data_IF_530107630726
#
_entry.id   IF_530107630726
#
_cell.length_a   1.000
_cell.length_b   1.000
_cell.length_c   1.000
_cell.angle_alpha   90.00
_cell.angle_beta   90.00
_cell.angle_gamma   90.00
#
_symmetry.space_group_name_H-M   'P 1'
#
loop_
_entity.id
_entity.type
_entity.pdbx_description
1 polymer ?
#
# COMPACT_ATOMS: atom_id res chain seq x y z
N UNK A 1 16.15 2.79 18.38
CA UNK A 1 15.91 4.45 18.81
C UNK A 1 14.35 4.15 18.38
N UNK A 2 13.58 3.29 18.63
CA UNK A 2 12.13 3.47 18.14
C UNK A 2 11.50 2.68 19.78
N UNK A 3 12.09 2.44 20.68
CA UNK A 3 11.25 2.52 21.81
C UNK A 3 10.27 4.22 21.99
N UNK A 4 9.28 3.30 23.44
CA UNK A 4 8.00 4.78 23.08
C UNK A 4 9.14 6.30 24.09
N UNK A 5 9.62 5.44 24.89
CA UNK A 5 10.12 6.20 26.20
C UNK A 5 11.26 7.33 25.55
N UNK A 6 12.14 5.97 24.49
CA UNK A 6 13.49 7.08 23.75
C UNK A 6 12.45 8.11 22.65
N UNK A 7 11.78 7.94 21.71
CA UNK A 7 10.98 8.76 21.00
C UNK A 7 10.34 9.79 22.11
N UNK A 8 9.56 9.64 22.70
CA UNK A 8 8.88 11.01 23.68
C UNK A 8 10.25 11.56 24.34
N UNK A 9 11.67 11.08 24.79
CA UNK A 9 12.06 11.86 25.64
C UNK A 9 13.36 12.08 25.08
N UNK A 10 13.94 12.20 23.41
CA UNK A 10 14.84 12.39 23.07
C UNK A 10 14.72 12.53 21.24
N UNK A 11 14.45 11.14 20.40
CA UNK A 11 14.02 11.27 19.42
C UNK A 11 12.95 12.53 18.83
N UNK A 12 11.40 12.41 19.46
CA UNK A 12 10.68 13.55 18.66
C UNK A 12 11.36 14.84 19.17
N UNK A 13 11.75 15.40 20.42
CA UNK A 13 12.25 16.80 21.00
C UNK A 13 13.68 17.17 19.47
N UNK A 14 14.12 16.19 19.25
CA UNK A 14 15.40 16.75 18.08
C UNK A 14 15.09 16.26 16.52
N UNK A 15 14.19 16.04 16.32
CA UNK A 15 14.34 15.25 14.82
C UNK A 15 12.34 14.71 14.95
N UNK A 16 12.05 15.08 13.04
CA UNK A 16 10.57 15.10 12.98
C UNK A 16 10.00 13.76 13.26
N UNK A 17 10.68 12.49 13.43
CA UNK A 17 10.23 11.41 13.81
C UNK A 17 10.84 10.17 13.32
N UNK A 18 10.50 8.72 12.76
CA UNK A 18 10.98 7.64 12.76
C UNK A 18 11.65 7.85 11.66
N UNK A 19 11.25 8.46 10.73
CA UNK A 19 11.94 8.18 9.49
C UNK A 19 13.14 9.20 9.31
N UNK A 20 13.18 10.12 10.20
CA UNK A 20 14.71 11.04 10.46
C UNK A 20 15.81 10.34 11.20
N UNK A 21 15.17 9.50 12.27
CA UNK A 21 16.02 8.21 13.19
C UNK A 21 16.40 7.03 12.42
N UNK A 22 15.55 6.92 11.28
CA UNK A 22 15.49 5.36 10.22
C UNK A 22 16.93 5.82 9.62
N UNK A 23 16.66 7.26 8.77
CA UNK A 23 18.18 7.53 7.99
C UNK A 23 19.54 7.84 8.51
N UNK A 24 19.00 8.26 9.75
CA UNK A 24 20.43 8.47 10.40
C UNK A 24 20.94 7.49 10.77
N UNK A 25 20.59 6.50 11.40
CA UNK A 25 21.24 4.72 11.57
C UNK A 25 20.92 4.16 10.34
N UNK A 26 20.66 3.93 9.44
CA UNK A 26 21.46 3.93 8.36
C UNK A 26 22.69 4.43 7.91
N UNK A 27 23.02 5.60 8.07
CA UNK A 27 24.11 6.59 7.56
C UNK A 27 24.89 5.88 8.77
N UNK A 28 24.90 6.03 10.07
CA UNK A 28 25.76 5.31 11.05
C UNK A 28 26.31 3.93 10.67
N UNK A 29 25.40 3.27 10.19
CA UNK A 29 25.91 1.74 9.66
C UNK A 29 27.07 1.58 8.98
N UNK A 30 27.19 2.89 7.54
CA UNK A 30 28.09 2.89 6.44
C UNK A 30 26.98 1.97 5.24
N UNK A 31 26.07 1.42 5.74
CA UNK A 31 25.23 0.30 4.96
C UNK A 31 25.57 1.20 3.14
N UNK A 32 26.10 0.56 2.14
CA UNK A 32 25.79 0.62 0.84
C UNK A 32 24.51 1.31 0.24
N UNK A 33 23.85 2.22 -0.02
CA UNK A 33 23.16 2.91 -0.91
C UNK A 33 22.43 2.00 -2.26
N UNK A 34 21.33 1.25 -2.60
CA UNK A 34 21.12 0.91 -3.40
C UNK A 34 19.71 1.32 -3.65
N UNK A 35 19.05 1.39 -5.08
CA UNK A 35 18.07 1.98 -5.15
C UNK A 35 17.39 0.82 -5.99
N UNK A 36 15.95 0.52 -5.79
CA UNK A 36 15.24 0.06 -6.59
C UNK A 36 15.23 0.34 -8.22
N UNK A 37 15.36 -0.30 -9.23
CA UNK A 37 15.68 -0.05 -10.51
C UNK A 37 14.30 -0.08 -10.85
N UNK A 38 13.17 -0.41 -10.42
CA UNK A 38 11.74 -0.18 -10.77
C UNK A 38 11.02 1.35 -10.70
N UNK A 39 10.47 1.78 -11.09
CA UNK A 39 9.51 3.16 -11.02
C UNK A 39 8.18 2.55 -10.01
N UNK A 40 8.13 3.58 -9.17
CA UNK A 40 6.55 3.61 -8.23
C UNK A 40 5.45 3.06 -9.61
N UNK A 41 4.83 2.06 -8.73
CA UNK A 41 3.85 1.50 -9.93
C UNK A 41 2.38 1.71 -8.77
N UNK A 42 1.29 1.36 -9.54
CA UNK A 42 -0.25 0.95 -8.88
C UNK A 42 -0.24 0.02 -8.87
N UNK A 43 -1.30 -0.52 -7.90
CA UNK A 43 -1.92 -2.07 -8.22
C UNK A 43 -3.45 -1.68 -7.81
N UNK A 44 -4.02 -2.45 -8.71
CA UNK A 44 -5.48 -1.95 -8.66
C UNK A 44 -6.49 -2.70 -10.09
N UNK A 45 -7.36 -1.41 -10.44
CA UNK A 45 -8.58 -2.69 -11.84
C UNK A 45 -8.62 -1.19 -12.75
N UNK A 46 -8.40 -2.35 -13.59
CA UNK A 46 -8.49 -1.43 -15.20
C UNK A 46 -10.43 -0.68 -14.86
N UNK A 47 -9.75 0.66 -15.45
CA UNK A 47 -10.94 1.55 -15.35
C UNK A 47 -11.76 2.02 -14.27
N UNK A 48 -10.73 1.64 -13.27
CA UNK A 48 -11.03 2.26 -11.79
C UNK A 48 -11.08 3.77 -11.65
N UNK A 49 -11.81 4.57 -10.57
CA UNK A 49 -12.12 5.84 -10.82
C UNK A 49 -12.49 6.62 -11.77
N UNK A 50 -13.17 5.56 -12.83
CA UNK A 50 -13.58 6.65 -14.10
C UNK A 50 -12.73 6.38 -15.60
N UNK A 51 -11.30 6.15 -14.94
CA UNK A 51 -10.26 6.20 -16.03
C UNK A 51 -10.13 5.29 -16.80
N UNK A 52 -11.07 4.61 -18.10
CA UNK A 52 -10.98 3.87 -18.79
C UNK A 52 -9.96 3.85 -19.42
N UNK A 53 -9.13 2.49 -19.44
CA UNK A 53 -8.24 1.72 -19.98
C UNK A 53 -6.45 2.28 -19.09
N UNK A 54 -6.93 2.61 -18.19
CA UNK A 54 -5.93 3.52 -16.84
C UNK A 54 -6.09 2.16 -15.42
N UNK A 55 -4.98 2.16 -15.10
CA UNK A 55 -4.80 1.08 -13.65
C UNK A 55 -4.64 2.43 -12.79
N UNK A 56 -6.01 1.86 -11.93
CA UNK A 56 -6.03 3.34 -10.63
C UNK A 56 -6.12 2.51 -9.42
N UNK A 57 -5.52 2.50 -8.43
CA UNK A 57 -5.41 1.76 -7.00
C UNK A 57 -4.25 2.26 -6.01
N UNK A 58 -3.46 1.50 -5.29
CA UNK A 58 -2.67 1.48 -4.46
C UNK A 58 -1.35 1.48 -4.87
N UNK A 59 -0.07 3.01 -4.39
CA UNK A 59 0.95 2.90 -4.57
C UNK A 59 1.43 1.38 -4.39
N UNK A 60 2.52 0.66 -5.49
CA UNK A 60 2.88 -0.85 -5.27
C UNK A 60 4.51 -0.27 -5.51
N UNK A 61 5.04 -1.02 -5.22
CA UNK A 61 6.20 -1.55 -5.39
C UNK A 61 6.60 -3.01 -5.63
N UNK A 62 7.54 -3.13 -6.95
CA UNK A 62 7.74 -4.50 -7.67
C UNK A 62 9.12 -4.71 -7.24
N UNK A 63 9.38 -6.22 -7.07
CA UNK A 63 10.29 -7.24 -7.16
C UNK A 63 11.51 -6.86 -7.97
N UNK A 64 12.31 -7.39 -8.13
CA UNK A 64 13.49 -7.58 -8.89
C UNK A 64 13.02 -8.12 -10.24
N UNK A 65 11.74 -8.78 -10.44
CA UNK A 65 11.28 -9.76 -11.47
C UNK A 65 10.30 -8.78 -12.35
N UNK A 66 10.00 -7.42 -11.40
CA UNK A 66 8.73 -6.64 -12.47
C UNK A 66 7.54 -7.17 -11.87
N UNK A 67 7.49 -7.78 -10.86
CA UNK A 67 6.23 -8.79 -10.14
C UNK A 67 6.03 -7.27 -9.07
N UNK A 68 4.69 -7.74 -8.63
CA UNK A 68 3.96 -6.77 -7.16
C UNK A 68 4.74 -7.42 -5.99
N UNK A 69 5.02 -6.66 -4.78
CA UNK A 69 5.61 -7.33 -3.78
C UNK A 69 5.57 -6.28 -2.55
N UNK A 70 5.14 -5.35 -2.58
CA UNK A 70 4.60 -4.76 -1.47
C UNK A 70 3.59 -3.10 -1.99
N UNK A 71 2.87 -3.08 -1.29
CA UNK A 71 1.91 -1.67 -1.35
C UNK A 71 1.42 -1.51 -0.28
N UNK A 72 1.08 0.19 -0.61
CA UNK A 72 0.87 1.13 0.89
C UNK A 72 -0.90 1.06 1.02
N UNK A 73 -1.37 1.17 1.71
CA UNK A 73 -2.92 1.15 2.21
C UNK A 73 -3.59 0.50 2.52
N UNK A 74 -3.06 -0.94 2.42
CA UNK A 74 -3.70 -1.78 2.63
C UNK A 74 -4.73 -2.61 1.37
N UNK A 75 -5.86 -3.07 2.29
CA UNK A 75 -6.78 -3.66 1.05
C UNK A 75 -7.64 -2.97 0.15
N UNK A 76 -8.06 -1.68 1.11
CA UNK A 76 -8.55 -0.73 1.03
C UNK A 76 -8.23 0.00 -0.44
N UNK A 77 -9.39 0.77 -0.99
CA UNK A 77 -8.85 1.65 -2.24
C UNK A 77 -8.32 2.77 -1.96
N UNK A 78 -9.21 3.40 -0.63
CA UNK A 78 -8.95 4.55 -0.06
C UNK A 78 -9.02 4.48 1.50
N UNK A 79 -8.42 3.83 2.59
CA UNK A 79 -8.66 4.07 3.79
C UNK A 79 -9.30 5.27 4.46
N UNK A 80 -8.81 5.93 3.92
CA UNK A 80 -8.89 8.18 4.48
C UNK A 80 -10.93 8.29 4.14
N UNK A 81 -11.14 7.85 2.76
CA UNK A 81 -11.87 7.82 2.67
C UNK A 81 -13.65 7.25 1.92
N UNK A 82 -13.30 5.82 2.34
CA UNK A 82 -14.10 4.75 2.09
C UNK A 82 -13.72 3.65 2.78
N UNK A 83 -14.32 3.16 3.75
CA UNK A 83 -14.32 1.99 5.33
C UNK A 83 -14.63 0.24 4.37
N UNK A 84 -15.52 0.86 3.18
CA UNK A 84 -15.55 -0.41 3.02
C UNK A 84 -15.60 -0.65 1.28
N UNK A 85 -15.01 0.58 0.69
CA UNK A 85 -14.54 0.00 -1.09
C UNK A 85 -13.05 -0.50 -1.17
N UNK A 86 -13.11 -1.97 -0.98
CA UNK A 86 -11.79 -2.85 -1.55
C UNK A 86 -11.27 -2.63 -2.84
N UNK A 87 -9.98 -2.28 -2.66
CA UNK A 87 -9.43 -2.61 -4.45
C UNK A 87 -9.20 -3.81 -4.80
N UNK A 88 -9.52 -4.06 -5.86
CA UNK A 88 -9.49 -4.31 -7.51
C UNK A 88 -8.28 -5.21 -7.58
N UNK A 89 -7.99 -6.55 -7.46
CA UNK A 89 -6.98 -7.30 -7.50
C UNK A 89 -6.94 -7.91 -8.70
N UNK A 90 -6.85 -6.88 -9.96
CA UNK A 90 -6.90 -7.35 -11.16
C UNK A 90 -5.41 -7.01 -11.72
N UNK A 91 -4.85 -5.98 -12.31
CA UNK A 91 -4.19 -5.32 -13.08
C UNK A 91 -3.07 -4.62 -11.81
N UNK A 92 -2.01 -3.98 -12.62
CA UNK A 92 -1.04 -3.34 -11.75
C UNK A 92 -0.36 -2.44 -13.05
N UNK A 93 0.10 -1.37 -12.63
CA UNK A 93 1.10 -0.96 -13.62
C UNK A 93 2.08 -0.02 -13.17
N UNK A 94 3.16 -0.07 -14.19
CA UNK A 94 4.28 1.19 -13.67
C UNK A 94 4.35 2.37 -14.56
N UNK A 95 4.52 3.41 -14.07
CA UNK A 95 4.89 4.79 -14.89
C UNK A 95 4.99 5.96 -14.05
N UNK A 96 5.42 6.82 -14.91
CA UNK A 96 6.06 8.56 -14.27
C UNK A 96 5.02 9.36 -14.69
N UNK A 97 3.50 8.98 -15.20
CA UNK A 97 2.98 9.93 -15.27
C UNK A 97 1.63 9.71 -14.37
N UNK A 98 1.60 10.10 -13.28
CA UNK A 98 0.48 9.52 -12.45
C UNK A 98 -0.14 11.08 -12.10
N UNK A 99 -1.54 10.75 -12.35
CA UNK A 99 -2.71 11.40 -11.79
C UNK A 99 -2.73 10.79 -10.33
N UNK A 100 -2.26 12.11 -9.22
CA UNK A 100 -2.32 11.86 -8.15
C UNK A 100 -3.65 11.97 -7.76
N UNK A 101 -4.93 12.94 -7.83
CA UNK A 101 -5.84 12.73 -7.82
C UNK A 101 -6.55 11.77 -7.41
N UNK A 102 -6.45 10.91 -8.99
CA UNK A 102 -7.37 9.49 -9.12
C UNK A 102 -6.40 8.37 -8.38
N UNK A 103 -5.14 8.64 -8.36
CA UNK A 103 -3.91 7.12 -8.38
C UNK A 103 -3.87 6.52 -9.23
N UNK A 104 -4.19 6.60 -10.60
CA UNK A 104 -3.84 6.15 -11.67
C UNK A 104 -2.25 6.31 -12.41
N UNK A 105 -2.07 5.42 -12.77
CA UNK A 105 -0.82 5.32 -14.05
C UNK A 105 -1.59 5.52 -15.43
N UNK A 106 -1.22 7.00 -16.15
CA UNK A 106 -1.86 6.89 -17.40
C UNK A 106 -0.88 6.00 -18.62
N UNK A 107 -0.17 5.73 -18.54
CA UNK A 107 0.83 5.07 -19.47
C UNK A 107 -0.15 3.62 -19.31
N UNK A 108 -0.13 3.50 -20.80
CA UNK A 108 -1.48 1.98 -20.87
C UNK A 108 -0.58 1.11 -21.62
N UNK A 109 0.83 1.35 -22.01
CA UNK A 109 1.70 0.07 -22.50
C UNK A 109 2.71 -0.62 -21.51
N UNK A 110 2.16 -0.07 -20.27
CA UNK A 110 3.31 -0.48 -18.97
C UNK A 110 2.07 -1.34 -18.08
N UNK A 111 0.83 -1.79 -18.39
CA UNK A 111 -0.09 -2.52 -17.36
C UNK A 111 0.11 -3.79 -17.48
N UNK A 112 0.23 -4.01 -16.58
CA UNK A 112 0.24 -5.98 -16.62
C UNK A 112 -0.99 -6.73 -15.81
N UNK A 113 -1.66 -7.47 -15.97
CA UNK A 113 -2.62 -8.45 -15.30
C UNK A 113 -1.91 -8.99 -14.06
N UNK A 114 -2.55 -9.19 -13.11
CA UNK A 114 -2.00 -9.94 -12.22
C UNK A 114 -2.35 -11.77 -12.43
N UNK A 115 -1.52 -12.33 -11.67
CA UNK A 115 -1.71 -13.81 -12.06
C UNK A 115 -2.78 -14.58 -11.21
N UNK A 116 -3.45 -15.78 -11.18
CA UNK A 116 -4.27 -16.21 -10.63
C UNK A 116 -4.03 -16.18 -9.08
N UNK A 117 -2.85 -16.93 -9.31
CA UNK A 117 -2.56 -17.16 -7.37
C UNK A 117 -2.55 -15.91 -6.73
N UNK A 118 -1.92 -14.19 -7.34
CA UNK A 118 -1.82 -12.95 -6.44
C UNK A 118 -3.54 -12.75 -6.91
N UNK A 119 -3.92 -12.72 -7.89
CA UNK A 119 -5.78 -12.69 -7.62
C UNK A 119 -6.47 -13.74 -6.67
N UNK A 120 -6.08 -14.64 -6.36
CA UNK A 120 -6.59 -15.52 -5.19
C UNK A 120 -6.09 -14.66 -3.78
N UNK A 121 -4.63 -14.47 -3.86
CA UNK A 121 -4.37 -13.92 -2.50
C UNK A 121 -5.28 -12.73 -2.46
N UNK A 122 -5.57 -11.59 -3.02
CA UNK A 122 -6.45 -10.50 -3.24
C UNK A 122 -7.76 -10.78 -2.54
N UNK A 123 -8.28 -11.69 -3.24
CA UNK A 123 -9.53 -12.38 -2.03
C UNK A 123 -9.62 -13.01 -1.38
N UNK A 124 -8.82 -13.82 -0.96
CA UNK A 124 -8.69 -13.90 0.15
C UNK A 124 -8.10 -12.98 1.48
N UNK A 125 -7.08 -11.95 1.25
CA UNK A 125 -7.31 -10.73 2.23
C UNK A 125 -8.77 -10.06 2.61
N UNK A 126 -9.28 -9.72 1.72
CA UNK A 126 -10.98 -9.02 1.47
C UNK A 126 -11.93 -9.89 2.23
N UNK A 127 -11.45 -11.23 2.28
CA UNK A 127 -12.39 -12.32 2.70
C UNK A 127 -12.19 -12.04 4.38
N UNK A 128 -10.95 -12.76 4.74
CA UNK A 128 -10.52 -12.65 5.62
C UNK A 128 -10.81 -11.03 6.37
N UNK A 129 -10.72 -9.89 6.15
CA UNK A 129 -10.95 -8.42 6.94
C UNK A 129 -12.66 -8.59 6.47
N UNK A 130 -13.54 -9.04 5.62
CA UNK A 130 -15.18 -9.34 5.82
C UNK A 130 -15.62 -10.18 7.10
N UNK A 131 -14.92 -10.87 7.65
CA UNK A 131 -14.96 -11.76 8.18
C UNK A 131 -14.45 -11.11 9.58
N UNK A 132 -13.27 -10.57 10.17
CA UNK A 132 -13.18 -9.37 10.93
C UNK A 132 -14.02 -8.58 11.32
N UNK A 133 -14.31 -7.91 10.29
CA UNK A 133 -15.40 -6.93 10.49
C UNK A 133 -16.53 -7.60 11.27
N UNK A 134 -17.32 -8.84 11.00
CA UNK A 134 -18.24 -9.42 11.65
C UNK A 134 -18.03 -10.01 12.94
N UNK A 135 -17.24 -10.17 12.68
CA UNK A 135 -16.25 -10.73 14.79
C UNK A 135 -16.25 -9.27 15.28
N UNK A 136 -16.08 -8.47 14.86
CA UNK A 136 -16.03 -6.94 15.81
C UNK A 136 -17.06 -6.54 16.09
N UNK A 137 -18.01 -6.78 15.38
CA UNK A 137 -19.64 -6.51 15.10
C UNK A 137 -19.94 -6.91 15.83
N UNK A 138 -19.93 -8.55 15.89
CA UNK A 138 -20.79 -9.08 16.86
C UNK A 138 -20.37 -8.88 18.39
N UNK A 139 -18.73 -8.96 18.92
CA UNK A 139 -18.38 -8.54 20.02
C UNK A 139 -18.83 -7.47 20.69
N UNK A 140 -19.17 -6.41 19.70
CA UNK A 140 -19.50 -5.07 20.05
C UNK A 140 -20.80 -5.50 20.74
N UNK A 141 -21.53 -6.06 19.98
CA UNK A 141 -23.22 -6.29 20.27
C UNK A 141 -23.24 -7.27 21.65
N UNK A 142 -22.24 -8.07 21.74
CA UNK A 142 -22.14 -8.74 23.08
C UNK A 142 -22.01 -8.30 24.64
N UNK A 143 -21.19 -7.15 24.42
CA UNK A 143 -20.61 -6.46 25.03
C UNK A 143 -21.83 -5.24 26.06
N UNK A 144 -22.56 -4.42 24.98
CA UNK A 144 -23.57 -3.86 25.31
C UNK A 144 -25.00 -4.79 25.66
N UNK A 145 -24.71 -5.78 26.24
CA UNK A 145 -25.98 -6.53 26.97
C UNK A 145 -25.72 -7.11 28.49
#
# INVERSE_FOLDING_TARGET
>A
MNDKLERDRVSYRHSHGDKETFWIGFEMIQAPYAFVRSYGAVIGGLGDAGAAGTVCGNQLHLDTNNRPWWWNGGILRDKNKWDNRYLKFTHFAEGEDWEFGTSCIKETDKIKELNEHEKAIGAQLIAMDKQRKKEQRGSSLAEDD
#
